data_IF_309863136918
#
_entry.id   IF_309863136918
#
_cell.length_a   1.000
_cell.length_b   1.000
_cell.length_c   1.000
_cell.angle_alpha   90.00
_cell.angle_beta   90.00
_cell.angle_gamma   90.00
#
_symmetry.space_group_name_H-M   'P 1'
#
loop_
_entity.id
_entity.type
_entity.pdbx_description
1 polymer ?
#
# COMPACT_ATOMS: atom_id res chain seq x y z
N UNK A 1 8.39 25.28 15.33
CA UNK A 1 8.59 24.45 14.43
C UNK A 1 7.70 23.16 14.19
N UNK A 2 7.63 22.82 12.82
CA UNK A 2 6.30 21.57 12.75
C UNK A 2 6.63 20.38 12.49
N UNK A 3 6.65 19.51 13.68
CA UNK A 3 7.30 18.30 13.98
C UNK A 3 6.98 17.24 12.40
N UNK A 4 6.01 17.80 11.17
CA UNK A 4 5.93 16.83 10.29
C UNK A 4 6.76 17.66 9.41
N UNK A 5 7.65 18.25 9.03
CA UNK A 5 8.53 18.78 8.47
C UNK A 5 10.01 18.17 8.89
N UNK A 6 10.17 17.48 9.88
CA UNK A 6 11.71 17.29 10.81
C UNK A 6 11.36 15.38 10.45
N UNK A 7 10.38 14.69 10.00
CA UNK A 7 10.51 13.33 9.76
C UNK A 7 11.13 13.55 8.40
N UNK A 8 10.29 14.18 7.49
CA UNK A 8 10.57 14.14 5.99
C UNK A 8 12.15 14.26 6.12
N UNK A 9 12.74 15.30 6.39
CA UNK A 9 14.16 15.96 6.58
C UNK A 9 14.69 14.73 7.18
N UNK A 10 14.79 14.01 7.73
CA UNK A 10 14.98 12.89 8.63
C UNK A 10 15.13 11.97 7.98
N UNK A 11 14.42 11.74 7.14
CA UNK A 11 14.56 10.27 6.41
C UNK A 11 15.06 10.61 5.09
N UNK A 12 15.66 11.93 4.89
CA UNK A 12 16.41 12.29 3.56
C UNK A 12 17.83 12.08 3.42
N UNK A 13 17.96 11.56 2.45
CA UNK A 13 19.69 10.62 2.19
C UNK A 13 20.13 11.84 1.57
N UNK A 14 21.50 11.78 2.15
CA UNK A 14 22.47 13.23 1.23
C UNK A 14 23.13 11.88 0.12
N UNK A 15 22.50 12.36 -1.00
CA UNK A 15 22.91 11.62 -2.85
C UNK A 15 23.79 12.69 -3.30
N UNK A 16 24.73 11.90 -3.93
CA UNK A 16 25.96 12.09 -4.62
C UNK A 16 25.78 11.24 -6.10
N UNK A 17 25.43 11.72 -7.59
CA UNK A 17 25.32 10.94 -8.31
C UNK A 17 26.80 10.65 -9.10
N UNK A 18 27.84 9.91 -8.95
CA UNK A 18 28.60 9.11 -9.66
C UNK A 18 27.88 8.53 -10.78
N UNK A 19 29.30 7.97 -12.14
CA UNK A 19 28.96 8.10 -13.41
C UNK A 19 28.46 6.33 -13.45
N UNK A 20 28.52 5.33 -12.19
CA UNK A 20 27.67 4.34 -12.32
C UNK A 20 27.17 3.93 -11.17
N UNK A 21 27.22 5.09 -9.81
CA UNK A 21 26.51 4.68 -8.50
C UNK A 21 25.71 5.51 -8.13
N UNK A 22 24.67 5.98 -7.49
CA UNK A 22 24.27 6.26 -6.42
C UNK A 22 25.00 6.38 -4.75
N UNK A 23 25.14 7.70 -4.82
CA UNK A 23 26.60 7.29 -3.07
C UNK A 23 25.66 7.94 -2.16
N UNK A 24 25.38 7.32 -1.19
CA UNK A 24 24.36 7.78 0.06
C UNK A 24 25.88 8.27 1.17
N UNK A 25 25.81 9.08 1.75
CA UNK A 25 26.31 10.02 3.09
C UNK A 25 25.60 9.89 4.10
N UNK A 26 25.81 9.11 5.35
CA UNK A 26 25.04 8.65 6.43
C UNK A 26 26.36 9.54 7.62
N UNK A 27 25.81 10.38 8.70
CA UNK A 27 26.63 11.28 9.89
C UNK A 27 25.73 10.12 10.94
N UNK A 28 26.72 9.87 10.98
CA UNK A 28 26.62 8.44 12.49
C UNK A 28 27.52 9.26 13.87
N UNK A 29 26.93 9.26 14.71
CA UNK A 29 27.76 9.03 15.89
C UNK A 29 28.26 7.66 16.73
N UNK A 30 29.47 7.77 16.03
CA UNK A 30 30.52 6.62 17.24
C UNK A 30 29.86 6.31 18.24
N UNK A 31 29.38 5.21 18.79
CA UNK A 31 28.60 4.53 20.29
C UNK A 31 29.72 4.55 21.41
N UNK A 32 31.22 4.60 20.74
CA UNK A 32 31.81 3.81 21.27
C UNK A 32 33.15 5.01 21.59
N UNK A 33 32.98 6.08 20.55
CA UNK A 33 34.08 7.19 20.64
C UNK A 33 33.49 8.60 20.83
N UNK A 34 31.72 8.98 20.17
CA UNK A 34 31.41 9.68 20.90
C UNK A 34 31.36 10.40 19.28
N UNK A 35 32.41 10.13 18.43
CA UNK A 35 33.08 10.88 17.58
C UNK A 35 31.83 10.67 16.41
N UNK A 36 31.93 12.03 15.19
CA UNK A 36 30.96 12.01 14.24
C UNK A 36 32.10 10.87 13.38
N UNK A 37 31.39 9.76 13.11
CA UNK A 37 31.50 8.84 11.68
C UNK A 37 30.78 8.85 10.16
N UNK A 38 31.46 9.52 9.26
CA UNK A 38 30.84 9.58 8.00
C UNK A 38 31.12 8.69 7.63
N UNK A 39 29.52 7.84 7.27
CA UNK A 39 29.94 6.12 6.18
C UNK A 39 29.17 6.59 4.53
N UNK A 40 29.99 6.09 3.64
CA UNK A 40 29.10 5.65 2.80
C UNK A 40 28.63 4.94 1.99
N UNK A 41 27.64 4.62 1.19
CA UNK A 41 27.18 3.35 0.19
C UNK A 41 26.78 3.85 -1.01
N UNK A 42 27.86 3.16 -1.94
CA UNK A 42 27.80 2.77 -3.16
C UNK A 42 26.65 2.09 -3.69
N UNK A 43 25.75 2.36 -4.38
CA UNK A 43 24.34 1.51 -5.02
C UNK A 43 24.85 1.43 -6.64
N UNK A 44 24.96 0.41 -7.21
CA UNK A 44 24.19 0.36 -8.43
C UNK A 44 22.92 -0.36 -9.02
N UNK A 45 22.37 -0.22 -10.02
CA UNK A 45 21.31 -0.19 -10.37
C UNK A 45 21.26 -1.54 -11.25
N UNK A 46 21.09 -2.59 -10.80
CA UNK A 46 20.86 -3.64 -11.52
C UNK A 46 19.99 -4.19 -12.61
N UNK A 47 19.10 -3.83 -11.88
CA UNK A 47 17.36 -4.14 -13.03
C UNK A 47 16.73 -3.59 -13.09
N UNK A 48 15.63 -3.45 -14.21
CA UNK A 48 14.34 -2.76 -13.82
C UNK A 48 13.51 -3.85 -13.28
N UNK A 49 12.76 -3.99 -12.00
CA UNK A 49 11.59 -4.26 -11.91
C UNK A 49 10.67 -3.90 -12.49
N UNK A 50 10.01 -2.96 -12.71
CA UNK A 50 8.46 -2.74 -12.61
C UNK A 50 8.43 -1.36 -13.10
N UNK A 51 6.88 -1.45 -13.74
CA UNK A 51 6.96 0.06 -14.44
C UNK A 51 5.31 0.03 -13.57
N UNK A 52 5.06 1.59 -13.30
CA UNK A 52 3.47 2.11 -12.89
C UNK A 52 3.12 2.86 -13.30
N UNK A 53 2.06 3.43 -13.23
CA UNK A 53 1.44 4.65 -13.76
C UNK A 53 2.01 6.25 -13.50
N UNK A 54 2.86 6.23 -12.55
CA UNK A 54 3.54 7.71 -12.01
C UNK A 54 5.13 7.08 -11.96
N UNK A 55 5.81 5.81 -12.87
CA UNK A 55 6.94 5.62 -12.85
C UNK A 55 7.59 4.59 -12.84
N UNK A 56 9.12 4.20 -12.23
CA UNK A 56 9.32 2.84 -12.41
C UNK A 56 10.04 2.36 -11.02
N UNK A 57 10.20 0.83 -10.49
CA UNK A 57 10.66 0.30 -9.57
C UNK A 57 12.14 -0.19 -9.96
N UNK A 58 12.77 0.17 -9.32
CA UNK A 58 14.33 -0.64 -9.75
C UNK A 58 15.08 -1.62 -8.57
N UNK A 59 15.72 -2.10 -9.09
CA UNK A 59 16.77 -2.87 -8.01
C UNK A 59 17.92 -2.57 -8.23
N UNK A 60 18.68 -1.85 -6.97
CA UNK A 60 19.87 -1.87 -6.32
C UNK A 60 20.28 -2.72 -5.83
N UNK A 61 21.32 -2.78 -6.10
CA UNK A 61 22.92 -3.43 -5.01
C UNK A 61 23.65 -2.92 -4.30
N UNK A 62 24.03 -3.40 -2.96
CA UNK A 62 25.23 -2.53 -2.08
C UNK A 62 26.22 -2.63 -2.98
N UNK A 63 27.60 -2.23 -3.46
CA UNK A 63 28.44 -2.43 -3.83
C UNK A 63 29.83 -2.02 -2.54
N UNK A 64 29.23 -1.04 -1.81
CA UNK A 64 29.99 -1.20 -1.21
C UNK A 64 29.39 -0.15 0.04
N UNK A 65 29.42 -0.58 1.55
CA UNK A 65 28.27 0.05 2.30
C UNK A 65 28.59 -0.95 3.69
N UNK A 66 28.03 -0.08 4.61
CA UNK A 66 28.43 -0.66 6.23
C UNK A 66 27.16 -1.74 6.74
N UNK A 67 26.01 -1.49 6.35
CA UNK A 67 24.68 -2.15 6.40
C UNK A 67 24.55 -2.90 5.69
N UNK A 68 23.74 -4.06 6.41
CA UNK A 68 23.68 -5.92 5.99
C UNK A 68 23.00 -5.72 4.30
N UNK A 69 22.44 -4.13 4.64
CA UNK A 69 21.31 -4.52 3.19
C UNK A 69 22.20 -4.75 1.51
N UNK A 70 22.37 -6.07 1.35
CA UNK A 70 22.81 -6.26 -0.21
C UNK A 70 21.87 -5.97 -1.50
N UNK A 71 20.80 -5.75 -1.00
CA UNK A 71 19.41 -5.15 -1.80
C UNK A 71 18.45 -4.82 -1.93
N UNK A 72 18.28 -3.36 -2.48
CA UNK A 72 16.78 -2.61 -1.89
C UNK A 72 16.06 -2.51 -3.32
N UNK A 73 15.07 -2.04 -3.28
CA UNK A 73 13.89 -1.36 -4.51
C UNK A 73 13.82 -0.11 -4.36
N UNK A 74 14.05 0.99 -5.46
CA UNK A 74 14.00 1.86 -5.37
C UNK A 74 12.60 2.42 -6.50
N UNK A 75 11.85 3.19 -5.82
CA UNK A 75 10.48 3.64 -6.82
C UNK A 75 11.41 5.09 -7.29
N UNK A 76 11.13 5.26 -8.64
CA UNK A 76 11.45 6.59 -8.84
C UNK A 76 10.28 7.36 -9.78
N UNK A 77 9.75 8.68 -9.26
CA UNK A 77 8.85 9.17 -9.45
C UNK A 77 9.11 10.28 -10.72
N UNK A 78 8.27 10.40 -11.81
CA UNK A 78 8.55 11.96 -12.54
C UNK A 78 8.06 13.04 -11.63
N UNK A 79 8.92 14.36 -11.47
CA UNK A 79 8.48 15.50 -10.86
C UNK A 79 8.26 16.58 -11.79
N UNK A 80 8.88 16.32 -12.91
CA UNK A 80 8.65 16.96 -14.27
C UNK A 80 7.21 17.51 -14.51
N UNK A 81 7.10 18.42 -14.60
CA UNK A 81 5.52 19.53 -14.88
C UNK A 81 5.39 18.58 -16.23
N UNK A 82 4.19 18.37 -16.24
CA UNK A 82 3.84 17.85 -17.83
C UNK A 82 3.33 18.99 -18.73
N UNK A 83 3.26 19.15 -19.38
CA UNK A 83 3.22 20.46 -20.10
C UNK A 83 1.74 21.68 -19.51
N UNK A 84 1.00 20.58 -19.20
CA UNK A 84 0.06 21.27 -18.84
C UNK A 84 -0.90 20.82 -16.94
N UNK A 85 0.23 20.23 -16.17
CA UNK A 85 -0.28 19.48 -15.33
C UNK A 85 0.79 20.98 -14.14
N UNK A 86 -0.04 21.01 -12.74
CA UNK A 86 0.69 21.56 -11.54
C UNK A 86 1.89 20.96 -11.29
N UNK A 87 3.02 21.22 -10.36
CA UNK A 87 3.82 20.68 -9.48
C UNK A 87 3.39 19.99 -9.51
N UNK A 88 2.76 18.19 -8.92
CA UNK A 88 2.56 17.48 -7.95
C UNK A 88 3.42 17.71 -6.88
N UNK A 89 2.62 17.63 -5.54
CA UNK A 89 3.29 17.90 -4.09
C UNK A 89 3.56 16.60 -3.37
N UNK A 90 4.53 15.82 -3.55
CA UNK A 90 4.90 14.80 -3.03
C UNK A 90 4.98 14.46 -1.21
N UNK A 91 4.39 15.32 -0.44
CA UNK A 91 5.00 16.12 0.70
C UNK A 91 3.85 15.11 1.57
N UNK A 92 2.80 14.90 1.31
CA UNK A 92 1.95 13.76 1.73
C UNK A 92 2.33 12.40 1.46
N UNK A 93 2.49 11.93 0.52
CA UNK A 93 3.26 10.40 0.46
C UNK A 93 4.74 10.08 1.50
N UNK A 94 5.56 11.76 0.97
CA UNK A 94 7.05 11.09 1.96
C UNK A 94 6.51 11.28 3.65
N UNK A 95 5.56 12.04 4.23
CA UNK A 95 4.91 11.78 5.43
C UNK A 95 4.25 10.73 5.74
N UNK A 96 3.47 10.27 4.86
CA UNK A 96 2.87 9.09 5.04
C UNK A 96 4.48 7.92 5.31
N UNK A 97 4.86 7.80 4.11
CA UNK A 97 6.40 6.71 4.23
C UNK A 97 7.39 6.71 5.52
N UNK A 98 7.50 8.24 6.14
CA UNK A 98 8.11 8.42 6.88
C UNK A 98 7.30 8.37 8.27
N UNK A 99 6.11 8.59 8.55
CA UNK A 99 5.73 7.72 9.68
C UNK A 99 4.83 6.32 9.92
N UNK A 100 4.77 5.62 8.59
CA UNK A 100 4.18 4.45 8.61
C UNK A 100 5.02 3.55 8.08
N UNK A 101 6.24 3.74 7.46
CA UNK A 101 6.77 2.80 6.73
C UNK A 101 7.86 1.31 7.79
N UNK A 102 8.17 2.49 8.92
CA UNK A 102 8.58 1.54 10.17
C UNK A 102 10.30 1.27 9.37
N UNK A 103 10.76 0.04 9.83
CA UNK A 103 12.12 -0.10 9.66
C UNK A 103 12.40 -0.30 7.82
N UNK A 104 11.24 -0.76 7.06
CA UNK A 104 10.98 -1.32 5.96
C UNK A 104 11.55 -0.27 4.28
N UNK A 105 11.56 1.33 5.11
CA UNK A 105 11.98 2.25 4.28
C UNK A 105 13.01 2.77 4.70
N UNK A 106 14.54 2.79 3.88
CA UNK A 106 15.97 3.04 3.98
C UNK A 106 16.32 4.86 3.87
N UNK A 107 14.75 5.57 3.21
CA UNK A 107 14.92 6.88 3.39
C UNK A 107 14.54 7.45 1.86
N UNK A 108 14.60 8.44 1.01
CA UNK A 108 14.45 9.07 0.23
C UNK A 108 15.43 10.16 -0.27
N UNK A 109 15.57 10.56 -1.81
CA UNK A 109 16.02 11.59 -2.38
C UNK A 109 15.32 11.89 -3.64
N UNK A 110 16.38 13.21 -4.34
CA UNK A 110 15.26 13.65 -5.18
C UNK A 110 16.82 14.30 -6.24
N UNK A 111 16.52 14.15 -7.63
CA UNK A 111 16.76 15.07 -8.25
C UNK A 111 16.53 16.26 -9.34
N UNK A 112 16.62 17.14 -9.66
CA UNK A 112 15.61 17.99 -10.34
C UNK A 112 14.65 17.14 -11.29
N UNK A 113 14.12 16.36 -11.83
CA UNK A 113 13.63 15.59 -12.20
C UNK A 113 12.41 14.69 -11.55
N UNK A 114 13.24 13.88 -10.90
CA UNK A 114 12.97 12.80 -10.12
C UNK A 114 12.88 12.47 -8.89
N UNK A 115 12.13 12.29 -7.98
CA UNK A 115 11.83 11.29 -6.77
C UNK A 115 11.77 10.30 -6.71
N UNK A 116 13.10 9.89 -5.67
CA UNK A 116 13.54 8.25 -5.18
C UNK A 116 12.99 8.14 -3.99
N UNK A 117 12.28 7.09 -3.98
CA UNK A 117 12.01 6.12 -2.21
C UNK A 117 12.44 4.96 -2.37
N UNK A 118 13.57 4.67 -1.49
CA UNK A 118 13.78 3.84 -1.28
C UNK A 118 13.42 2.09 -0.14
N UNK A 119 13.60 1.26 -0.52
CA UNK A 119 12.61 0.29 0.53
C UNK A 119 13.26 -1.26 0.04
N UNK A 120 12.97 -1.59 1.17
CA UNK A 120 13.49 -3.48 1.71
C UNK A 120 13.05 -3.92 0.07
N UNK A 121 13.82 -4.85 -0.56
CA UNK A 121 13.90 -5.78 -1.84
C UNK A 121 12.82 -7.35 -1.22
N UNK A 122 11.24 -7.02 -1.72
CA UNK A 122 11.30 -8.14 -1.16
C UNK A 122 11.67 -9.24 -2.62
N UNK A 123 11.73 -11.11 -2.54
CA UNK A 123 11.60 -11.63 -3.78
C UNK A 123 11.02 -12.15 -4.10
N UNK A 124 9.97 -13.04 -3.05
CA UNK A 124 8.53 -13.22 -3.01
C UNK A 124 7.56 -12.45 -4.43
N UNK A 125 7.75 -11.05 -4.90
CA UNK A 125 7.11 -10.61 -5.99
C UNK A 125 6.23 -9.84 -5.37
N UNK A 126 5.54 -9.43 -6.63
CA UNK A 126 3.68 -8.76 -6.09
C UNK A 126 2.80 -9.58 -5.96
N UNK A 127 1.71 -8.78 -5.34
CA UNK A 127 0.39 -9.95 -5.07
C UNK A 127 0.05 -10.56 -6.47
N UNK A 128 0.07 -9.99 -7.91
CA UNK A 128 -0.30 -10.37 -9.01
C UNK A 128 0.38 -11.58 -9.32
N UNK A 129 1.51 -11.30 -9.20
CA UNK A 129 2.78 -12.95 -9.14
C UNK A 129 2.04 -13.82 -7.99
N UNK A 130 2.21 -13.61 -6.32
CA UNK A 130 1.18 -14.45 -5.78
C UNK A 130 0.11 -14.80 -6.12
N UNK A 131 -1.08 -14.28 -6.46
CA UNK A 131 -2.35 -14.68 -7.47
C UNK A 131 -2.03 -15.41 -8.09
N UNK A 132 -1.48 -15.13 -9.33
CA UNK A 132 -1.34 -16.04 -10.17
C UNK A 132 -1.07 -17.15 -10.58
N UNK A 133 0.12 -17.71 -9.24
CA UNK A 133 0.53 -18.87 -9.12
C UNK A 133 -0.32 -19.48 -8.02
N UNK A 134 -1.06 -18.95 -7.40
CA UNK A 134 -1.81 -20.08 -6.83
C UNK A 134 -3.54 -19.81 -7.29
N UNK A 135 -3.74 -19.60 -8.41
CA UNK A 135 -4.79 -19.63 -9.45
C UNK A 135 -5.26 -21.40 -9.98
N UNK A 136 -6.67 -22.03 -9.35
CA UNK A 136 -6.79 -23.42 -9.86
C UNK A 136 -7.89 -23.38 -11.01
N UNK A 137 -8.02 -22.05 -11.72
CA UNK A 137 -8.94 -22.03 -12.49
C UNK A 137 -8.42 -21.72 -13.89
N UNK A 138 -8.59 -23.31 -14.89
CA UNK A 138 -8.60 -23.16 -16.27
C UNK A 138 -8.47 -21.93 -16.82
N UNK A 139 -7.91 -22.00 -17.85
CA UNK A 139 -7.50 -20.94 -18.83
C UNK A 139 -8.89 -19.90 -19.58
N UNK A 140 -10.02 -20.65 -19.41
CA UNK A 140 -11.34 -20.12 -19.35
C UNK A 140 -11.60 -18.94 -18.55
N UNK A 141 -11.34 -19.14 -17.70
CA UNK A 141 -11.90 -17.63 -16.51
C UNK A 141 -11.13 -16.46 -16.74
N UNK A 142 -9.80 -16.98 -17.45
CA UNK A 142 -8.81 -15.65 -17.34
C UNK A 142 -8.71 -14.49 -18.03
N UNK A 143 -10.05 -14.12 -18.13
CA UNK A 143 -9.89 -13.17 -19.42
C UNK A 143 -10.17 -11.88 -18.60
N UNK A 144 -11.34 -12.08 -17.86
CA UNK A 144 -11.62 -10.77 -17.23
C UNK A 144 -10.20 -10.25 -16.17
N UNK A 145 -9.88 -11.31 -15.10
CA UNK A 145 -8.44 -11.35 -14.63
C UNK A 145 -7.62 -10.12 -15.23
N UNK A 146 -7.29 -10.40 -16.25
CA UNK A 146 -5.75 -9.43 -17.50
C UNK A 146 -6.76 -7.88 -17.56
N UNK A 147 -7.89 -7.89 -17.63
CA UNK A 147 -8.18 -6.75 -17.78
C UNK A 147 -8.72 -5.54 -16.91
N UNK A 148 -8.79 -6.09 -15.90
CA UNK A 148 -8.70 -5.74 -14.13
C UNK A 148 -7.51 -5.24 -13.79
N UNK A 149 -6.33 -6.01 -14.18
CA UNK A 149 -5.20 -5.68 -13.71
C UNK A 149 -4.02 -4.49 -14.39
N UNK A 150 -4.86 -4.40 -15.75
CA UNK A 150 -4.30 -3.24 -15.99
C UNK A 150 -4.17 -1.57 -15.40
N UNK A 151 -2.94 -1.24 -15.25
CA UNK A 151 -2.58 -0.03 -14.60
C UNK A 151 -2.92 1.45 -15.15
N UNK A 152 -4.00 2.12 -14.91
CA UNK A 152 -3.98 3.04 -15.16
C UNK A 152 -3.94 4.19 -14.43
N UNK A 153 -3.60 5.25 -14.40
CA UNK A 153 -3.00 6.93 -13.80
C UNK A 153 -4.32 6.95 -12.51
N UNK A 154 -5.79 6.25 -12.93
CA UNK A 154 -6.27 6.39 -11.75
C UNK A 154 -5.84 4.78 -10.67
N UNK A 155 -5.33 4.02 -10.75
CA UNK A 155 -4.85 2.74 -10.33
C UNK A 155 -5.18 1.86 -11.06
N UNK A 156 -5.22 0.68 -10.42
CA UNK A 156 -5.53 -0.75 -10.84
C UNK A 156 -6.82 -1.64 -11.05
N UNK A 157 -7.25 -1.30 -12.51
CA UNK A 157 -8.94 -1.01 -11.99
C UNK A 157 -9.34 -2.23 -11.16
N UNK A 158 -9.37 -3.70 -10.61
CA UNK A 158 -9.86 -4.01 -9.74
C UNK A 158 -9.75 -3.65 -8.15
N UNK A 159 -8.70 -2.98 -8.20
CA UNK A 159 -8.90 -2.09 -6.84
C UNK A 159 -9.24 -0.60 -6.64
N UNK A 160 -9.76 -0.06 -7.51
CA UNK A 160 -10.17 1.34 -8.01
C UNK A 160 -11.59 1.32 -7.05
N UNK A 161 -12.00 2.00 -6.18
CA UNK A 161 -13.39 2.60 -5.42
C UNK A 161 -14.13 2.82 -6.87
N UNK A 162 -15.74 2.46 -6.23
CA UNK A 162 -16.14 3.18 -7.24
C UNK A 162 -16.77 4.65 -7.80
N UNK A 163 -16.19 5.37 -7.08
CA UNK A 163 -16.23 6.38 -6.94
C UNK A 163 -15.04 7.20 -7.83
N UNK A 164 -14.05 6.56 -7.88
CA UNK A 164 -13.09 6.74 -8.79
C UNK A 164 -13.79 6.53 -10.26
N UNK A 165 -14.51 5.57 -10.39
CA UNK A 165 -14.97 5.08 -11.50
C UNK A 165 -16.18 5.73 -12.14
N UNK A 166 -16.55 6.59 -11.28
CA UNK A 166 -17.68 7.41 -11.20
C UNK A 166 -19.13 7.03 -10.92
N UNK A 167 -19.27 5.85 -10.59
CA UNK A 167 -20.35 5.12 -10.64
C UNK A 167 -21.12 5.83 -8.74
N UNK A 168 -20.05 6.42 -8.13
CA UNK A 168 -20.95 6.94 -7.04
C UNK A 168 -20.16 8.41 -6.98
N UNK A 169 -21.01 9.15 -6.00
CA UNK A 169 -20.08 10.54 -5.80
C UNK A 169 -19.13 10.13 -4.79
N UNK A 170 -17.99 11.42 -5.66
CA UNK A 170 -16.73 11.37 -5.33
C UNK A 170 -16.61 11.21 -3.68
N UNK A 171 -15.79 10.28 -3.12
CA UNK A 171 -15.94 10.15 -1.47
C UNK A 171 -14.10 10.92 -1.32
N UNK A 172 -14.05 10.84 0.02
CA UNK A 172 -13.08 11.08 0.52
C UNK A 172 -11.62 9.97 -0.19
N UNK A 173 -10.65 10.45 -0.24
CA UNK A 173 -9.23 9.83 -0.81
C UNK A 173 -9.43 8.97 0.50
N UNK A 174 -9.37 8.61 1.69
CA UNK A 174 -9.55 7.29 2.57
C UNK A 174 -10.61 6.20 2.24
N UNK A 175 -11.51 6.64 1.80
CA UNK A 175 -12.56 6.31 1.08
C UNK A 175 -11.94 4.79 0.37
N UNK A 176 -11.21 5.61 -0.88
CA UNK A 176 -10.75 4.94 -1.62
C UNK A 176 -9.44 3.28 -1.74
N UNK A 177 -9.01 4.30 -0.71
CA UNK A 177 -7.87 3.35 0.01
C UNK A 177 -8.48 2.13 0.95
N UNK A 178 -9.48 2.55 1.35
CA UNK A 178 -10.17 1.52 2.38
C UNK A 178 -10.99 0.35 1.53
N UNK A 179 -11.64 0.69 0.78
CA UNK A 179 -11.81 0.24 -0.44
C UNK A 179 -10.81 -1.14 -1.11
N UNK A 180 -9.83 -0.78 -1.05
CA UNK A 180 -8.52 -1.32 -2.16
C UNK A 180 -8.17 -2.40 -0.95
N UNK A 181 -8.26 -2.13 0.49
CA UNK A 181 -7.57 -2.88 1.19
C UNK A 181 -8.85 -4.22 1.36
N UNK A 182 -10.17 -3.45 1.57
CA UNK A 182 -11.22 -4.58 1.42
C UNK A 182 -10.91 -5.99 0.16
N UNK A 183 -10.64 -5.47 -0.76
CA UNK A 183 -10.53 -6.04 -1.96
C UNK A 183 -9.31 -7.25 -1.85
N UNK A 184 -8.32 -6.25 -1.73
CA UNK A 184 -6.81 -6.90 -1.16
C UNK A 184 -7.10 -8.11 -0.34
N UNK A 185 -7.57 -7.75 0.95
CA UNK A 185 -8.00 -9.03 1.70
C UNK A 185 -8.62 -9.97 1.61
N UNK A 186 -10.02 -9.75 0.32
CA UNK A 186 -10.70 -10.70 0.26
C UNK A 186 -9.77 -11.30 -0.74
N UNK A 187 -9.19 -10.76 -1.76
CA UNK A 187 -8.14 -11.89 -2.52
C UNK A 187 -7.23 -12.48 -2.31
N UNK A 188 -6.52 -12.32 -1.23
CA UNK A 188 -5.29 -12.91 -0.35
C UNK A 188 -6.34 -14.08 0.37
N UNK A 189 -7.31 -13.66 0.89
CA UNK A 189 -7.90 -15.36 1.05
C UNK A 189 -8.50 -15.87 0.58
N UNK A 190 -8.92 -15.44 -0.48
CA UNK A 190 -10.22 -16.14 -1.40
C UNK A 190 -9.54 -16.99 -3.15
N UNK A 191 -8.22 -16.22 -3.69
CA UNK A 191 -7.40 -16.09 -4.55
C UNK A 191 -8.28 -15.58 -5.45
N UNK A 192 -9.40 -14.69 -5.39
CA UNK A 192 -10.50 -14.58 -6.53
C UNK A 192 -10.85 -13.07 -6.36
N UNK A 193 -10.77 -12.21 -7.27
CA UNK A 193 -11.77 -10.98 -7.07
C UNK A 193 -13.04 -11.08 -6.30
N UNK A 194 -13.35 -9.26 -6.03
CA UNK A 194 -14.72 -9.95 -5.07
C UNK A 194 -15.75 -10.10 -6.13
N UNK A 195 -15.64 -9.03 -7.48
CA UNK A 195 -16.38 -9.24 -8.67
C UNK A 195 -15.70 -9.97 -9.66
N UNK A 196 -16.39 -10.95 -10.06
CA UNK A 196 -15.69 -11.41 -11.48
C UNK A 196 -16.24 -10.98 -12.70
N UNK A 197 -16.94 -9.30 -12.38
CA UNK A 197 -17.68 -8.46 -13.85
C UNK A 197 -17.54 -7.61 -13.77
N UNK A 198 -17.77 -6.58 -14.32
CA UNK A 198 -17.86 -5.13 -14.25
C UNK A 198 -19.22 -4.50 -14.10
N UNK A 199 -20.09 -5.79 -14.69
CA UNK A 199 -21.83 -5.36 -14.43
C UNK A 199 -21.83 -5.97 -13.00
N UNK A 200 -21.42 -6.83 -12.60
CA UNK A 200 -21.79 -7.01 -10.59
C UNK A 200 -21.37 -6.34 -9.90
N UNK A 201 -20.10 -5.67 -10.12
CA UNK A 201 -19.46 -4.21 -9.86
C UNK A 201 -20.24 -3.17 -9.80
N UNK A 202 -21.03 -2.84 -11.15
CA UNK A 202 -21.55 -1.72 -11.41
C UNK A 202 -23.11 -1.83 -11.01
N UNK A 203 -23.47 -2.90 -10.50
CA UNK A 203 -24.86 -3.37 -10.03
C UNK A 203 -24.58 -2.83 -8.34
N UNK A 204 -23.53 -3.60 -7.58
CA UNK A 204 -23.03 -3.15 -6.28
C UNK A 204 -23.40 -2.12 -5.81
N UNK A 205 -22.47 -1.42 -6.76
CA UNK A 205 -22.42 0.44 -6.55
C UNK A 205 -23.41 1.18 -6.72
N UNK A 206 -24.30 0.84 -7.61
CA UNK A 206 -25.66 1.71 -8.01
C UNK A 206 -26.70 1.49 -7.32
N UNK A 207 -26.86 0.26 -7.16
CA UNK A 207 -27.62 -0.53 -6.35
C UNK A 207 -27.57 -0.72 -4.45
N UNK A 208 -27.98 0.30 -3.34
CA UNK A 208 -28.29 0.57 -2.66
C UNK A 208 -28.44 -0.95 -1.60
N UNK A 209 -29.58 -1.42 -1.98
CA UNK A 209 -30.21 -2.56 -1.67
C UNK A 209 -28.89 -4.01 -1.48
N UNK A 210 -28.06 -3.83 -2.57
CA UNK A 210 -27.55 -5.47 -2.62
C UNK A 210 -26.50 -5.71 -1.81
N UNK A 211 -26.26 -6.85 -0.95
CA UNK A 211 -26.07 -7.04 0.18
C UNK A 211 -24.88 -7.48 -0.59
N UNK A 212 -23.56 -7.55 0.16
CA UNK A 212 -22.50 -7.67 -0.20
C UNK A 212 -22.18 -9.33 -0.50
N UNK A 213 -21.84 -9.31 -1.96
CA UNK A 213 -21.84 -10.60 -3.28
C UNK A 213 -21.21 -11.80 -2.46
N UNK A 214 -19.52 -11.42 -1.52
CA UNK A 214 -18.98 -12.95 -0.96
C UNK A 214 -19.01 -13.32 0.46
N UNK A 215 -20.17 -13.23 1.06
CA UNK A 215 -20.11 -13.83 2.25
C UNK A 215 -20.17 -15.04 2.29
N UNK A 216 -20.49 -15.85 1.55
CA UNK A 216 -20.81 -17.14 1.37
C UNK A 216 -19.45 -17.91 0.43
N UNK A 217 -18.66 -17.17 0.09
CA UNK A 217 -17.15 -17.41 -0.29
C UNK A 217 -16.30 -17.32 0.88
N UNK A 218 -16.10 -16.29 2.07
CA UNK A 218 -15.43 -16.40 2.93
C UNK A 218 -16.11 -17.29 3.95
N UNK A 219 -17.37 -17.64 4.19
CA UNK A 219 -17.49 -18.96 4.79
C UNK A 219 -17.10 -20.19 4.84
N UNK A 220 -17.00 -20.21 3.09
CA UNK A 220 -16.32 -21.61 2.49
C UNK A 220 -15.01 -21.90 3.05
N UNK A 221 -14.58 -20.25 3.00
CA UNK A 221 -13.00 -20.73 3.59
C UNK A 221 -12.85 -20.45 4.76
N UNK A 222 -13.44 -21.18 5.85
CA UNK A 222 -13.68 -20.42 7.63
C UNK A 222 -13.27 -19.48 7.87
N UNK A 223 -13.41 -18.60 7.44
CA UNK A 223 -13.23 -16.97 7.77
C UNK A 223 -14.03 -16.39 9.18
N UNK A 224 -13.91 -16.58 9.99
CA UNK A 224 -14.56 -15.98 11.16
C UNK A 224 -15.80 -14.70 11.17
N UNK A 225 -16.73 -14.67 11.42
CA UNK A 225 -18.11 -13.52 11.34
C UNK A 225 -17.26 -12.10 11.66
N UNK A 226 -16.52 -11.71 12.67
CA UNK A 226 -15.29 -10.85 12.61
C UNK A 226 -14.49 -10.69 11.35
N UNK A 227 -13.47 -11.35 10.53
CA UNK A 227 -12.74 -11.67 9.73
C UNK A 227 -13.79 -11.17 8.44
N UNK A 228 -15.03 -11.61 8.28
CA UNK A 228 -16.35 -11.37 7.43
C UNK A 228 -16.54 -10.11 7.23
N UNK A 229 -16.50 -9.11 8.63
CA UNK A 229 -17.06 -8.12 8.71
C UNK A 229 -15.60 -7.11 8.62
N UNK A 230 -14.23 -7.41 8.75
CA UNK A 230 -13.53 -7.03 8.71
C UNK A 230 -13.54 -6.57 6.69
N UNK A 231 -13.53 -7.50 5.95
CA UNK A 231 -13.54 -7.52 4.16
C UNK A 231 -14.44 -6.47 3.76
N UNK A 232 -15.75 -6.80 4.66
CA UNK A 232 -16.52 -6.02 3.82
C UNK A 232 -17.13 -4.51 4.20
N UNK A 233 -16.73 -4.41 5.23
CA UNK A 233 -16.84 -3.17 6.09
C UNK A 233 -16.45 -2.15 5.43
N UNK A 234 -15.40 -1.96 4.95
CA UNK A 234 -14.54 -1.06 4.10
C UNK A 234 -15.07 -0.70 2.81
N UNK A 235 -15.43 -2.19 2.16
CA UNK A 235 -15.96 -1.66 0.79
C UNK A 235 -17.94 -1.50 0.79
N UNK A 236 -18.31 -1.72 1.61
CA UNK A 236 -19.75 -1.14 1.79
C UNK A 236 -19.76 0.28 2.37
N UNK A 237 -18.96 0.70 3.37
CA UNK A 237 -18.53 1.85 3.68
C UNK A 237 -18.11 3.24 2.39
N UNK A 238 -17.41 2.56 2.31
CA UNK A 238 -16.80 3.31 1.13
C UNK A 238 -17.49 3.58 -0.87
N UNK A 239 -18.19 2.42 -0.81
CA UNK A 239 -18.96 1.80 -2.09
C UNK A 239 -20.31 2.41 -1.70
N UNK A 240 -21.30 2.54 -0.78
CA UNK A 240 -22.26 3.10 -0.88
C UNK A 240 -22.42 4.53 0.36
N UNK A 241 -22.81 5.29 -0.73
CA UNK A 241 -23.29 6.88 -0.01
C UNK A 241 -23.50 6.77 1.48
N UNK A 242 -22.84 7.08 2.41
CA UNK A 242 -23.06 7.58 3.74
C UNK A 242 -24.44 7.62 4.39
N UNK A 243 -25.06 8.04 3.41
CA UNK A 243 -26.93 8.61 3.51
C UNK A 243 -27.43 7.40 4.27
N UNK A 244 -27.26 6.32 4.19
CA UNK A 244 -28.29 4.98 4.65
C UNK A 244 -27.61 4.46 6.13
N UNK A 245 -26.36 4.68 6.55
CA UNK A 245 -25.86 4.15 7.32
C UNK A 245 -25.38 5.04 8.65
N UNK A 246 -25.97 6.46 8.35
CA UNK A 246 -26.31 7.00 9.86
C UNK A 246 -27.99 6.59 10.56
N UNK A 247 -27.48 6.06 11.54
CA UNK A 247 -27.59 6.37 12.63
C UNK A 247 -27.08 5.03 13.70
N UNK A 248 -26.92 4.16 13.06
CA UNK A 248 -26.06 3.25 14.44
C UNK A 248 -24.75 2.40 14.42
N UNK A 249 -24.33 2.97 13.73
CA UNK A 249 -22.40 2.15 13.62
C UNK A 249 -21.72 3.56 13.81
N UNK A 250 -21.41 4.42 14.14
CA UNK A 250 -20.46 5.91 14.63
C UNK A 250 -19.75 5.91 15.09
N UNK A 251 -20.18 5.07 16.14
CA UNK A 251 -19.48 5.05 17.43
C UNK A 251 -18.36 3.40 17.48
N UNK A 252 -19.27 2.88 17.55
CA UNK A 252 -18.25 1.39 17.05
C UNK A 252 -17.21 1.43 16.02
N UNK A 253 -17.52 2.11 14.76
CA UNK A 253 -16.32 1.92 13.57
C UNK A 253 -15.30 2.95 14.30
N UNK A 254 -15.70 4.35 14.55
CA UNK A 254 -15.12 5.02 15.51
C UNK A 254 -13.72 4.33 16.14
N UNK A 255 -14.62 3.59 17.15
CA UNK A 255 -13.44 2.40 18.09
C UNK A 255 -12.80 1.70 17.50
N UNK A 256 -13.35 0.82 16.44
CA UNK A 256 -12.34 0.11 15.61
C UNK A 256 -11.04 0.40 15.03
N UNK A 257 -11.49 1.77 14.00
CA UNK A 257 -10.30 2.23 13.86
C UNK A 257 -9.20 2.92 14.20
N UNK A 258 -9.76 3.16 15.64
CA UNK A 258 -8.90 4.51 16.76
C UNK A 258 -8.23 2.50 16.94
N UNK A 259 -8.97 1.70 17.63
CA UNK A 259 -7.74 0.22 18.26
C UNK A 259 -7.19 -0.13 17.12
N UNK A 260 -7.57 -0.13 15.39
CA UNK A 260 -6.53 -0.46 14.81
C UNK A 260 -5.33 0.67 14.83
N UNK A 261 -5.73 2.09 14.42
CA UNK A 261 -4.64 3.22 14.89
C UNK A 261 -3.82 2.88 15.44
N UNK A 262 -4.29 2.79 17.45
CA UNK A 262 -4.24 2.38 18.34
C UNK A 262 -2.52 1.57 18.70
N UNK A 263 -3.18 0.31 17.91
CA UNK A 263 -2.31 -1.01 17.80
C UNK A 263 -0.99 -0.92 17.01
N UNK A 264 -1.13 -0.18 15.96
CA UNK A 264 -0.04 -0.05 15.24
C UNK A 264 0.95 1.30 15.81
N UNK A 265 0.48 1.87 17.31
CA UNK A 265 1.54 2.49 17.75
C UNK A 265 2.21 2.26 18.55
N UNK A 266 2.12 1.11 19.13
CA UNK A 266 2.55 0.28 20.47
C UNK A 266 3.19 -0.71 19.98
N UNK A 267 4.60 -0.52 19.62
CA UNK A 267 5.57 -1.86 20.31
C UNK A 267 5.67 -1.90 21.47
N UNK A 268 6.19 -3.44 21.83
CA UNK A 268 6.26 -3.58 23.20
C UNK A 268 5.16 -3.18 24.26
N UNK A 269 4.37 -4.65 24.66
CA UNK A 269 4.06 -4.91 25.54
C UNK A 269 3.31 -6.36 25.32
N UNK A 270 3.94 -7.11 26.19
CA UNK A 270 2.81 -8.07 26.64
C UNK A 270 1.85 -8.75 26.64
N UNK A 271 1.26 -9.90 26.26
CA UNK A 271 -0.27 -10.66 25.76
C UNK A 271 -0.79 -10.99 27.36
N UNK A 272 -1.59 -10.89 27.99
CA UNK A 272 -2.56 -11.88 28.60
C UNK A 272 -2.93 -12.61 27.61
N UNK A 273 -2.89 -13.65 28.23
CA UNK A 273 -3.64 -15.08 27.36
C UNK A 273 -5.06 -14.77 27.26
N UNK A 274 -5.79 -15.15 25.71
CA UNK A 274 -7.31 -15.13 25.40
C UNK A 274 -7.55 -16.09 25.44
N UNK A 275 -8.14 -16.82 26.58
CA UNK A 275 -9.18 -18.27 26.12
C UNK A 275 -9.97 -18.06 24.63
N UNK A 276 -10.20 -18.96 24.10
CA UNK A 276 -10.69 -19.33 23.06
C UNK A 276 -12.49 -19.11 22.59
N UNK A 277 -12.56 -18.20 21.94
CA UNK A 277 -14.15 -17.74 21.45
C UNK A 277 -13.81 -18.75 19.92
N UNK A 278 -14.49 -20.28 20.33
CA UNK A 278 -15.14 -20.83 19.18
C UNK A 278 -16.63 -20.72 18.50
N UNK A 279 -17.02 -19.71 18.68
CA UNK A 279 -18.05 -20.22 17.42
C UNK A 279 -17.82 -19.86 15.76
N UNK A 280 -17.45 -21.06 15.36
CA UNK A 280 -17.47 -21.30 13.72
C UNK A 280 -19.32 -21.28 13.30
N UNK A 281 -19.48 -20.92 12.15
CA UNK A 281 -20.53 -21.17 11.80
C UNK A 281 -21.20 -22.44 11.13
#
# INVERSE_FOLDING_TARGET
MDRQSDLILDSKLETQFESSFTVHTYREICAISERRVIRKEYWHRESHIRNGAYGGVWLEKCVQGHRDVQMRAVKQLSIKPSRNAERIDYSRELQAIAKFSHEKSFGWYRTEESLFITMEYLPDGDLHQYLSKASPLGEEAAEYPNQIMSSSPMGTMGFIAPDLHGFTRPGTPFAADMWSLGEITFQLTTKQPVFQNLAMFASYATEATQSFPSTAVLCSQNISISGQGFVSLPMVFSGKSAHALGTQLGAGLAALLRLYMTRLNFGSASEPSAQADRTAC
#
